data_IF_276558484132
#
_entry.id   IF_276558484132
#
_cell.length_a   1.000
_cell.length_b   1.000
_cell.length_c   1.000
_cell.angle_alpha   90.00
_cell.angle_beta   90.00
_cell.angle_gamma   90.00
#
_symmetry.space_group_name_H-M   'P 1'
#
loop_
_entity.id
_entity.type
_entity.pdbx_description
1 polymer ?
#
# COMPACT_ATOMS: atom_id res chain seq x y z
N UNK A 1 -21.12 -1.33 -4.57
CA UNK A 1 -19.93 -1.94 -4.16
C UNK A 1 -19.70 -3.44 -4.33
N UNK A 2 -18.93 -4.09 -4.69
CA UNK A 2 -18.06 -5.63 -4.27
C UNK A 2 -17.48 -5.52 -3.05
N UNK A 3 -17.97 -6.56 -2.29
CA UNK A 3 -17.54 -6.50 -0.43
C UNK A 3 -15.82 -6.45 -0.72
N UNK A 4 -15.39 -5.81 0.15
CA UNK A 4 -13.90 -6.02 0.41
C UNK A 4 -13.04 -7.23 0.15
N UNK A 5 -13.82 -8.34 0.82
CA UNK A 5 -13.04 -10.07 0.47
C UNK A 5 -13.37 -10.36 -0.93
N UNK A 6 -14.17 -9.85 -1.35
CA UNK A 6 -14.37 -10.64 -3.14
C UNK A 6 -13.17 -9.50 -3.63
N UNK A 7 -12.67 -8.59 -3.83
CA UNK A 7 -11.89 -7.38 -4.38
C UNK A 7 -10.35 -8.30 -3.87
N UNK A 8 -10.38 -8.69 -2.80
CA UNK A 8 -9.29 -8.90 -2.22
C UNK A 8 -9.04 -10.12 -2.89
N UNK A 9 -9.73 -11.21 -3.06
CA UNK A 9 -9.82 -12.65 -3.58
C UNK A 9 -9.02 -12.35 -5.37
N UNK A 10 -10.14 -11.34 -5.38
CA UNK A 10 -9.49 -10.96 -6.87
C UNK A 10 -8.45 -10.23 -7.31
N UNK A 11 -7.85 -9.56 -6.38
CA UNK A 11 -6.71 -9.07 -6.35
C UNK A 11 -5.09 -9.67 -6.21
N UNK A 12 -5.69 -10.70 -5.19
CA UNK A 12 -4.55 -11.81 -4.66
C UNK A 12 -4.19 -12.90 -5.65
N UNK A 13 -5.87 -13.35 -6.48
CA UNK A 13 -5.31 -14.59 -6.96
C UNK A 13 -5.12 -14.01 -8.44
N UNK A 14 -5.02 -12.65 -9.12
CA UNK A 14 -3.86 -11.77 -9.59
C UNK A 14 -2.87 -11.69 -9.36
N UNK A 15 -2.36 -11.51 -8.30
CA UNK A 15 -0.81 -11.76 -7.63
C UNK A 15 -0.39 -12.59 -7.77
N UNK A 16 -1.14 -13.77 -7.42
CA UNK A 16 -0.58 -15.29 -7.46
C UNK A 16 0.11 -15.69 -8.54
N UNK A 17 -0.22 -15.49 -9.86
CA UNK A 17 0.41 -15.42 -11.52
C UNK A 17 1.69 -15.12 -11.33
N UNK A 18 1.74 -14.13 -10.79
CA UNK A 18 2.95 -13.11 -10.65
C UNK A 18 4.27 -13.61 -9.90
N UNK A 19 3.82 -13.90 -8.69
CA UNK A 19 4.57 -14.63 -7.91
C UNK A 19 5.87 -15.40 -7.86
N UNK A 20 5.49 -16.70 -8.49
CA UNK A 20 6.35 -17.87 -8.55
C UNK A 20 7.73 -17.47 -10.07
N UNK A 21 7.47 -16.81 -11.38
CA UNK A 21 7.84 -16.39 -12.32
C UNK A 21 8.73 -14.89 -11.96
N UNK A 22 8.31 -13.83 -10.93
CA UNK A 22 9.14 -12.86 -10.47
C UNK A 22 10.20 -13.08 -9.42
N UNK A 23 9.36 -14.05 -8.19
CA UNK A 23 10.64 -14.95 -7.55
C UNK A 23 12.10 -15.76 -8.61
N UNK A 24 11.19 -16.26 -9.43
CA UNK A 24 12.50 -16.83 -9.59
C UNK A 24 13.30 -16.51 -10.48
N UNK A 25 12.95 -15.57 -11.66
CA UNK A 25 13.69 -14.48 -12.80
C UNK A 25 14.14 -13.45 -12.14
N UNK A 26 13.68 -13.03 -11.33
CA UNK A 26 14.07 -11.43 -10.71
C UNK A 26 14.24 -11.39 -8.61
N UNK A 27 14.21 -12.84 -8.39
CA UNK A 27 14.49 -12.40 -6.86
C UNK A 27 13.70 -11.57 -5.73
N UNK A 28 12.06 -11.29 -6.60
CA UNK A 28 11.31 -10.42 -5.69
C UNK A 28 10.57 -11.41 -5.04
N UNK A 29 10.63 -11.07 -3.60
CA UNK A 29 10.08 -12.03 -2.79
C UNK A 29 8.63 -11.65 -2.56
N UNK A 30 7.69 -12.36 -1.88
CA UNK A 30 6.19 -12.68 -1.87
C UNK A 30 5.72 -11.53 -1.13
N UNK A 31 6.64 -10.94 -0.34
CA UNK A 31 6.22 -9.80 0.92
C UNK A 31 6.50 -8.82 0.33
N UNK A 32 7.83 -9.13 -0.47
CA UNK A 32 7.82 -7.17 -1.21
C UNK A 32 7.07 -7.00 -2.73
N UNK A 33 6.34 -8.52 -3.13
CA UNK A 33 5.67 -8.12 -3.86
C UNK A 33 4.40 -7.60 -3.71
N UNK A 34 3.83 -8.02 -2.29
CA UNK A 34 2.25 -8.09 -1.36
C UNK A 34 2.42 -6.64 -0.93
N UNK A 35 3.44 -6.22 -0.67
CA UNK A 35 4.10 -4.57 -0.05
C UNK A 35 4.11 -3.65 -1.34
N UNK A 36 4.47 -3.99 -2.53
CA UNK A 36 4.18 -2.95 -3.23
C UNK A 36 2.76 -2.98 -4.07
N UNK A 37 1.91 -3.82 -4.03
CA UNK A 37 0.17 -4.04 -4.24
C UNK A 37 0.21 -3.31 -2.98
N UNK A 38 0.20 -3.05 -1.85
CA UNK A 38 -0.43 -2.29 -0.61
C UNK A 38 -0.56 -0.84 -1.03
N UNK A 39 1.01 -0.89 -1.28
CA UNK A 39 1.51 1.07 -1.43
C UNK A 39 0.19 1.53 -2.81
N UNK A 40 0.34 0.81 -4.27
CA UNK A 40 0.09 0.80 -5.39
C UNK A 40 -1.56 1.07 -5.43
N UNK A 41 -2.00 0.24 -4.22
CA UNK A 41 -3.79 0.51 -3.80
C UNK A 41 -4.16 1.90 -3.09
N UNK A 42 -3.18 2.12 -2.08
CA UNK A 42 -3.01 3.52 -1.58
C UNK A 42 -3.04 4.57 -2.69
N UNK A 43 -1.77 4.00 -3.71
CA UNK A 43 -1.25 5.58 -4.58
C UNK A 43 -2.86 5.61 -5.35
N UNK A 44 -3.20 4.59 -5.65
CA UNK A 44 -4.47 4.13 -7.02
C UNK A 44 -6.05 5.10 -5.70
N UNK A 45 -5.75 5.26 -4.66
CA UNK A 45 -7.07 5.77 -3.77
C UNK A 45 -6.50 7.44 -3.61
N UNK A 46 -5.67 7.75 -3.66
CA UNK A 46 -5.07 8.77 -3.72
C UNK A 46 -5.71 9.71 -5.32
N UNK A 47 -5.32 9.06 -6.57
CA UNK A 47 -5.62 9.57 -7.78
C UNK A 47 -6.97 9.39 -8.12
N UNK A 48 -8.02 8.53 -7.46
CA UNK A 48 -9.15 8.35 -7.32
C UNK A 48 -9.68 9.56 -6.79
N UNK A 49 -9.43 9.87 -5.45
CA UNK A 49 -9.84 11.10 -4.71
C UNK A 49 -9.91 12.51 -5.01
N UNK A 50 -8.66 13.18 -5.94
CA UNK A 50 -8.62 13.87 -6.60
C UNK A 50 -10.07 13.61 -8.12
N UNK A 51 -10.54 12.92 -8.06
CA UNK A 51 -11.20 13.20 -8.95
C UNK A 51 -12.79 12.84 -8.66
N UNK A 52 -12.91 11.94 -7.80
CA UNK A 52 -14.25 11.47 -7.01
C UNK A 52 -14.32 11.86 -5.28
N UNK A 53 -14.62 12.51 -5.22
CA UNK A 53 -14.83 13.06 -3.71
C UNK A 53 -15.62 11.51 -3.37
N UNK A 54 -15.38 11.10 -1.98
CA UNK A 54 -15.82 10.09 -1.46
C UNK A 54 -15.67 8.79 -0.61
N UNK A 55 -16.02 8.72 0.22
CA UNK A 55 -15.69 7.59 1.73
C UNK A 55 -15.44 6.20 1.33
N UNK A 56 -16.33 5.29 0.42
CA UNK A 56 -17.15 4.17 0.25
C UNK A 56 -15.14 3.75 -0.33
N UNK A 57 -14.12 4.13 -0.98
CA UNK A 57 -12.93 3.62 -1.62
C UNK A 57 -12.15 3.63 -0.48
N UNK A 58 -11.94 4.69 0.91
CA UNK A 58 -11.66 4.78 1.76
C UNK A 58 -11.56 3.85 2.87
N UNK A 59 -12.77 3.90 2.86
CA UNK A 59 -13.33 2.05 3.87
C UNK A 59 -13.04 0.69 2.98
N UNK A 60 -13.55 0.55 1.92
CA UNK A 60 -12.77 -0.42 1.33
C UNK A 60 -11.28 -0.64 1.42
N UNK A 61 -10.75 0.22 1.09
CA UNK A 61 -8.90 -0.14 1.18
C UNK A 61 -8.51 0.05 2.44
N UNK A 62 -9.03 0.39 3.60
CA UNK A 62 -9.22 0.35 5.12
C UNK A 62 -9.15 -1.19 5.18
N UNK A 63 -10.28 -1.65 4.85
CA UNK A 63 -10.65 -2.98 5.32
C UNK A 63 -9.77 -4.31 4.70
N UNK A 64 -9.22 -3.79 3.02
CA UNK A 64 -8.24 -4.68 2.73
C UNK A 64 -6.97 -4.82 3.31
N UNK A 65 -6.71 -3.49 4.05
CA UNK A 65 -5.50 -3.16 4.59
C UNK A 65 -4.76 -3.84 6.40
N UNK A 66 -6.33 -3.93 6.24
CA UNK A 66 -6.40 -4.27 8.34
C UNK A 66 -5.60 -5.27 8.78
N UNK A 67 -5.52 -6.05 9.74
CA UNK A 67 -5.02 -7.20 10.16
C UNK A 67 -5.13 -8.51 9.34
N UNK A 68 -6.75 -8.38 9.46
CA UNK A 68 -7.41 -9.71 8.62
C UNK A 68 -7.98 -9.56 7.33
N UNK A 69 -6.98 -8.45 6.32
CA UNK A 69 -7.61 -8.34 5.07
C UNK A 69 -6.96 -8.87 4.57
N UNK A 70 -6.93 -9.01 3.02
CA UNK A 70 -6.19 -9.35 1.98
C UNK A 70 -4.73 -9.41 2.21
N UNK A 71 -4.55 -7.56 2.41
CA UNK A 71 -3.32 -7.26 2.16
C UNK A 71 -2.55 -6.61 3.81
N UNK A 72 -2.99 -7.50 4.62
CA UNK A 72 -2.96 -7.33 6.11
C UNK A 72 -1.44 -7.57 6.44
N UNK A 73 -1.23 -6.54 7.15
CA UNK A 73 0.80 -6.86 7.90
C UNK A 73 1.62 -6.24 6.52
N UNK A 74 0.85 -5.70 5.43
CA UNK A 74 2.29 -5.31 4.51
C UNK A 74 2.09 -3.70 4.79
N UNK A 75 1.81 -3.33 5.89
CA UNK A 75 2.29 -1.46 6.48
C UNK A 75 1.36 -1.48 7.15
N UNK A 76 0.97 0.08 7.72
CA UNK A 76 -0.21 0.86 8.34
C UNK A 76 -0.38 2.25 7.61
N UNK A 77 -1.79 1.69 7.05
CA UNK A 77 -2.64 2.61 5.77
C UNK A 77 -3.21 3.99 6.96
N UNK A 78 -2.30 5.35 6.80
CA UNK A 78 -2.29 6.26 8.05
C UNK A 78 -2.95 7.62 6.48
N UNK A 79 -3.22 8.84 7.30
CA UNK A 79 -3.61 10.05 6.66
C UNK A 79 -2.65 11.06 6.78
N UNK A 80 -2.02 11.50 5.63
CA UNK A 80 -1.12 12.84 6.19
C UNK A 80 -1.10 13.79 5.65
N UNK A 81 -1.45 14.88 6.52
CA UNK A 81 -1.75 16.23 6.26
C UNK A 81 -0.94 17.07 4.85
N UNK A 82 -1.97 17.12 4.09
CA UNK A 82 -1.72 17.92 2.71
C UNK A 82 -1.11 16.81 1.12
N UNK A 83 -1.02 15.89 1.99
CA UNK A 83 -0.77 14.23 0.28
C UNK A 83 -2.26 13.74 0.72
N UNK A 84 -3.06 13.49 1.94
CA UNK A 84 -4.09 13.35 1.83
C UNK A 84 -3.83 11.28 2.22
N UNK A 85 -4.56 10.07 2.27
CA UNK A 85 -4.50 9.05 2.10
C UNK A 85 -2.81 8.53 2.20
N UNK A 86 -1.83 7.84 3.06
CA UNK A 86 -0.73 7.76 2.73
C UNK A 86 -0.44 6.00 3.48
N UNK A 87 0.60 5.57 3.32
CA UNK A 87 1.03 4.04 3.44
C UNK A 87 2.76 4.19 4.15
N UNK A 88 2.55 3.81 5.23
CA UNK A 88 3.97 3.30 6.14
C UNK A 88 4.30 1.87 5.77
N UNK A 89 5.48 1.46 4.64
CA UNK A 89 5.52 -0.09 4.53
C UNK A 89 6.34 -0.94 5.44
N UNK A 90 5.84 -1.98 5.87
CA UNK A 90 6.79 -3.24 6.45
C UNK A 90 7.66 -3.62 5.64
N UNK A 91 8.14 -3.49 4.18
CA UNK A 91 9.30 -3.91 3.55
C UNK A 91 9.80 -2.70 2.22
N UNK A 92 11.03 -3.05 2.47
CA UNK A 92 11.65 -2.20 1.30
C UNK A 92 10.98 -2.51 -0.84
N UNK A 93 10.47 -1.53 -0.94
CA UNK A 93 9.50 -1.95 -2.64
C UNK A 93 10.85 -2.14 -3.90
N UNK A 94 12.13 -2.07 -3.36
CA UNK A 94 13.21 -2.20 -4.19
C UNK A 94 13.16 -0.86 -5.56
N UNK A 95 12.95 -0.07 -5.39
CA UNK A 95 12.25 1.11 -6.42
C UNK A 95 13.99 1.43 -6.69
N UNK A 96 14.92 2.27 -5.30
CA UNK A 96 16.01 2.44 -5.63
C UNK A 96 17.06 1.50 -5.97
N UNK A 97 16.76 0.53 -6.71
CA UNK A 97 17.63 -0.41 -7.40
C UNK A 97 17.24 -0.38 -9.00
N UNK A 98 16.27 0.65 -9.28
CA UNK A 98 15.96 0.76 -10.75
C UNK A 98 17.13 1.88 -11.21
N UNK A 99 17.53 2.01 -12.62
CA UNK A 99 18.28 2.62 -13.00
C UNK A 99 18.27 4.18 -13.01
N UNK A 100 18.66 5.53 -12.54
CA UNK A 100 17.58 7.08 -12.31
C UNK A 100 15.93 6.54 -11.29
N UNK A 101 16.21 5.55 -10.55
CA UNK A 101 15.15 5.16 -9.69
C UNK A 101 15.66 6.09 -8.07
N UNK A 102 14.94 6.86 -7.15
CA UNK A 102 15.35 7.20 -5.91
C UNK A 102 14.54 6.32 -5.10
N UNK A 103 14.15 6.72 -3.72
CA UNK A 103 13.31 6.44 -2.41
C UNK A 103 12.08 6.61 -3.20
N UNK A 104 11.05 5.71 -2.98
CA UNK A 104 9.64 6.02 -3.04
C UNK A 104 8.70 6.77 -2.05
N UNK A 105 7.56 7.08 -2.34
CA UNK A 105 6.80 8.08 -1.18
C UNK A 105 6.68 6.96 0.02
N UNK A 106 6.69 5.85 0.09
CA UNK A 106 6.31 5.74 1.33
C UNK A 106 7.66 4.31 1.60
N UNK A 107 8.99 4.77 1.43
CA UNK A 107 9.99 4.38 0.99
C UNK A 107 10.84 4.28 2.97
N UNK A 108 11.23 2.61 3.23
CA UNK A 108 11.12 2.45 4.96
C UNK A 108 12.73 2.98 4.72
N UNK A 109 13.59 3.12 3.95
CA UNK A 109 14.64 4.07 4.26
C UNK A 109 14.82 5.21 4.47
N UNK A 110 13.49 5.54 4.67
CA UNK A 110 13.39 7.31 4.77
C UNK A 110 12.62 7.54 6.37
N UNK A 111 14.33 8.19 6.83
CA UNK A 111 13.93 8.82 8.35
C UNK A 111 12.87 9.84 8.18
N UNK A 112 11.76 9.37 9.13
CA UNK A 112 10.51 9.95 8.71
C UNK A 112 10.65 10.68 10.88
N UNK A 113 11.28 12.20 10.96
CA UNK A 113 11.26 12.75 11.53
C UNK A 113 10.58 12.50 12.71
N UNK A 114 10.27 13.02 14.04
CA UNK A 114 10.08 12.67 15.49
C UNK A 114 8.40 13.14 14.59
N UNK A 115 7.73 11.62 15.41
CA UNK A 115 6.45 11.77 15.55
C UNK A 115 5.93 12.48 16.35
N UNK A 116 4.75 13.39 15.63
CA UNK A 116 4.40 14.49 16.31
C UNK A 116 2.88 13.54 16.56
N UNK A 117 2.97 13.06 17.46
CA UNK A 117 1.40 12.18 17.97
C UNK A 117 0.61 13.55 18.37
N UNK A 118 -0.30 13.83 17.90
CA UNK A 118 -1.16 14.75 17.66
C UNK A 118 -2.66 13.80 17.80
N UNK A 119 -3.22 14.35 19.30
CA UNK A 119 -4.27 13.71 19.22
C UNK A 119 -4.94 14.52 18.49
N UNK A 120 -5.80 13.20 17.96
CA UNK A 120 -7.73 13.63 17.53
C UNK A 120 -7.85 14.93 18.80
N UNK A 121 -8.20 15.94 18.87
CA UNK A 121 -9.29 16.40 20.15
C UNK A 121 -10.70 16.57 19.36
N UNK A 122 -11.43 16.43 20.59
CA UNK A 122 -12.51 16.89 20.69
C UNK A 122 -13.84 17.15 19.37
#
# INVERSE_FOLDING_TARGET
ALPAEALGDTVLGNLAALDAPLRARFGVSAKVLRGNTASGLVGALRVLLDRVPGGPAVALVDELLSDDGALGGTGTFVYEEGLGPAFLRRSCCLYYKVPGGGLCGDCVLRSRGPKRTGAIGE
#
